data_IF_234826189107
#
_entry.id   IF_234826189107
#
_cell.length_a   1.000
_cell.length_b   1.000
_cell.length_c   1.000
_cell.angle_alpha   90.00
_cell.angle_beta   90.00
_cell.angle_gamma   90.00
#
_symmetry.space_group_name_H-M   'P 1'
#
loop_
_entity.id
_entity.type
_entity.pdbx_description
1 polymer ?
#
# COMPACT_ATOMS: atom_id res chain seq x y z
N UNK A 1 -11.90 20.54 -4.35
CA UNK A 1 -12.75 19.18 -4.67
C UNK A 1 -14.40 19.16 -4.92
N UNK A 2 -14.65 20.63 -4.50
CA UNK A 2 -16.16 20.11 -4.73
C UNK A 2 -17.17 19.75 -6.12
N UNK A 3 -16.04 19.68 -7.06
CA UNK A 3 -16.46 19.42 -8.36
C UNK A 3 -15.75 18.27 -8.81
N UNK A 4 -16.49 16.97 -8.65
CA UNK A 4 -16.01 16.00 -9.31
C UNK A 4 -16.94 15.20 -10.10
N UNK A 5 -16.25 13.54 -11.27
CA UNK A 5 -17.14 13.12 -11.90
C UNK A 5 -17.22 11.51 -11.15
N UNK A 6 -17.90 11.02 -11.16
CA UNK A 6 -18.30 10.18 -10.53
C UNK A 6 -18.41 9.18 -11.72
N UNK A 7 -17.85 7.85 -11.76
CA UNK A 7 -17.85 6.74 -13.03
C UNK A 7 -17.97 5.34 -11.60
N UNK A 8 -19.39 4.83 -12.35
CA UNK A 8 -19.27 3.26 -11.14
C UNK A 8 -20.08 2.28 -12.46
N UNK A 9 -18.96 1.04 -12.77
CA UNK A 9 -19.22 0.00 -13.05
C UNK A 9 -20.11 -1.06 -12.27
N UNK A 10 -20.82 -2.01 -12.20
CA UNK A 10 -21.57 -2.55 -11.05
C UNK A 10 -22.33 -3.56 -11.62
N UNK A 11 -23.00 -4.63 -11.24
CA UNK A 11 -23.24 -6.15 -11.93
C UNK A 11 -24.46 -6.32 -10.58
N UNK A 12 -25.41 -6.32 -11.36
CA UNK A 12 -26.46 -7.21 -10.24
C UNK A 12 -27.08 -8.42 -11.32
N UNK A 13 -27.07 -9.40 -10.57
CA UNK A 13 -27.50 -10.23 -11.20
C UNK A 13 -26.08 -10.98 -12.00
N UNK A 14 -26.51 -11.10 -13.23
CA UNK A 14 -25.70 -11.41 -14.29
C UNK A 14 -25.53 -10.00 -15.02
N UNK A 15 -26.03 -9.17 -15.14
CA UNK A 15 -26.75 -7.81 -15.89
C UNK A 15 -25.35 -6.57 -15.49
N UNK A 16 -25.01 -6.57 -16.46
CA UNK A 16 -23.46 -5.51 -15.82
C UNK A 16 -24.30 -4.05 -16.42
N UNK A 17 -23.67 -2.87 -15.51
CA UNK A 17 -24.54 -2.07 -15.83
C UNK A 17 -22.77 -0.47 -15.68
N UNK A 18 -23.07 0.23 -16.28
CA UNK A 18 -22.59 1.53 -15.94
C UNK A 18 -22.94 2.76 -15.91
N UNK A 19 -22.64 3.90 -15.06
CA UNK A 19 -23.37 5.12 -14.66
C UNK A 19 -22.12 6.33 -14.56
N UNK A 20 -22.89 7.11 -14.32
CA UNK A 20 -22.32 8.43 -13.61
C UNK A 20 -23.03 8.87 -12.37
N UNK A 21 -24.54 8.05 -12.68
CA UNK A 21 -25.45 8.77 -11.72
C UNK A 21 -25.44 8.83 -10.24
N UNK A 22 -25.81 9.05 -9.47
CA UNK A 22 -25.87 9.31 -8.07
C UNK A 22 -27.16 8.69 -7.38
N UNK A 23 -28.00 8.07 -8.28
CA UNK A 23 -28.88 7.31 -7.96
C UNK A 23 -29.59 6.44 -9.26
N UNK A 24 -29.99 5.05 -9.03
CA UNK A 24 -30.63 4.66 -10.33
C UNK A 24 -32.06 3.56 -9.18
N UNK A 25 -32.53 3.08 -10.13
CA UNK A 25 -33.51 1.65 -9.37
C UNK A 25 -32.66 1.23 -8.72
N UNK A 26 -31.72 0.67 -8.46
CA UNK A 26 -30.66 -0.43 -7.94
C UNK A 26 -29.56 0.03 -6.23
N UNK A 27 -29.79 1.56 -6.25
CA UNK A 27 -28.82 2.29 -5.15
C UNK A 27 -28.98 3.56 -5.53
N UNK A 28 -29.04 4.52 -4.22
CA UNK A 28 -28.60 5.58 -4.01
C UNK A 28 -27.00 5.97 -3.33
N UNK A 29 -26.51 6.66 -4.20
CA UNK A 29 -25.31 7.14 -3.72
C UNK A 29 -25.63 8.76 -2.77
N UNK A 30 -25.21 8.96 -1.49
CA UNK A 30 -24.95 10.21 -0.68
C UNK A 30 -23.57 10.58 -0.76
N UNK A 31 -23.07 11.70 -0.83
CA UNK A 31 -22.22 12.09 -0.96
C UNK A 31 -21.98 13.46 0.30
N UNK A 32 -20.68 13.84 0.34
CA UNK A 32 -20.05 14.75 1.33
C UNK A 32 -19.21 15.53 0.36
N UNK A 33 -19.10 16.76 -0.29
CA UNK A 33 -17.90 17.18 -0.96
C UNK A 33 -17.20 18.41 -0.29
N UNK A 34 -16.25 18.33 0.24
CA UNK A 34 -16.01 19.97 0.26
C UNK A 34 -14.73 20.15 -0.21
N UNK A 35 -13.74 21.17 -0.17
CA UNK A 35 -12.62 21.68 -0.95
C UNK A 35 -11.31 20.48 -0.67
N UNK A 36 -11.45 19.84 0.30
CA UNK A 36 -10.41 19.19 0.74
C UNK A 36 -10.98 17.59 1.49
N UNK A 37 -12.11 17.29 1.17
CA UNK A 37 -12.61 15.62 1.11
C UNK A 37 -13.79 15.69 0.19
N UNK A 38 -14.10 14.62 -0.10
CA UNK A 38 -14.76 13.51 -0.26
C UNK A 38 -14.94 12.55 -0.01
N UNK A 39 -16.74 12.26 0.72
CA UNK A 39 -17.13 10.65 1.18
C UNK A 39 -18.06 10.20 0.37
N UNK A 40 -18.47 9.11 0.22
CA UNK A 40 -19.68 8.67 -0.70
C UNK A 40 -20.13 7.45 0.20
N UNK A 41 -21.43 7.14 0.39
CA UNK A 41 -22.33 6.32 1.09
C UNK A 41 -22.82 6.09 0.21
N UNK A 42 -23.25 4.70 -0.25
CA UNK A 42 -24.09 3.64 -1.55
C UNK A 42 -24.69 3.10 -0.12
N UNK A 43 -26.69 3.41 -1.01
CA UNK A 43 -27.20 2.24 0.50
C UNK A 43 -27.81 1.65 -1.52
N UNK A 44 -27.57 0.40 -1.10
CA UNK A 44 -27.99 -0.04 -2.00
C UNK A 44 -29.41 -1.18 -2.09
N UNK A 45 -30.63 -1.22 -2.92
CA UNK A 45 -31.97 -1.78 -2.92
C UNK A 45 -31.41 -2.66 -3.52
N UNK A 46 -30.78 -3.47 -4.08
CA UNK A 46 -31.07 -4.72 -4.44
C UNK A 46 -29.17 -5.49 -4.16
N UNK A 47 -28.94 -6.44 -3.69
CA UNK A 47 -27.69 -6.84 -3.90
C UNK A 47 -26.76 -6.67 -5.14
N UNK A 48 -25.35 -6.00 -4.95
CA UNK A 48 -24.95 -5.56 -6.17
C UNK A 48 -23.43 -6.05 -5.86
N UNK A 49 -22.77 -6.24 -6.89
CA UNK A 49 -21.44 -6.06 -7.04
C UNK A 49 -20.88 -4.89 -7.51
N UNK A 50 -20.33 -4.20 -6.59
CA UNK A 50 -19.17 -2.96 -7.27
C UNK A 50 -17.81 -3.94 -8.50
N UNK A 51 -17.94 -3.29 -9.55
CA UNK A 51 -16.72 -4.02 -10.99
C UNK A 51 -15.83 -2.66 -10.58
N UNK A 52 -16.16 -1.76 -10.86
CA UNK A 52 -15.43 -0.43 -10.83
C UNK A 52 -15.96 0.70 -9.90
N UNK A 53 -15.10 1.64 -9.43
CA UNK A 53 -15.93 2.54 -8.94
C UNK A 53 -14.90 4.10 -8.86
N UNK A 54 -15.03 5.05 -9.84
CA UNK A 54 -13.93 6.10 -9.82
C UNK A 54 -14.36 7.58 -9.08
N UNK A 55 -13.71 8.16 -8.51
CA UNK A 55 -13.91 9.78 -8.66
C UNK A 55 -12.96 10.37 -9.45
N UNK A 56 -13.45 11.73 -9.82
CA UNK A 56 -12.14 12.30 -10.67
C UNK A 56 -12.07 13.49 -10.62
N UNK A 57 -11.16 14.05 -10.09
CA UNK A 57 -10.93 15.46 -10.01
C UNK A 57 -10.12 16.59 -10.50
N UNK A 58 -10.56 17.35 -11.15
CA UNK A 58 -9.43 18.91 -12.13
C UNK A 58 -8.63 19.00 -10.88
N UNK A 59 -7.33 19.02 -11.52
CA UNK A 59 -6.16 19.16 -10.89
C UNK A 59 -4.90 20.23 -11.97
N UNK A 60 -4.23 20.85 -11.54
CA UNK A 60 -3.33 21.81 -12.15
C UNK A 60 -2.13 21.54 -11.91
N UNK A 61 -1.24 20.54 -12.86
CA UNK A 61 -0.18 19.96 -12.76
C UNK A 61 0.48 21.54 -13.30
N UNK A 62 1.86 21.67 -12.28
CA UNK A 62 2.65 22.50 -12.67
C UNK A 62 4.03 22.06 -13.84
N UNK A 63 4.67 22.86 -14.13
CA UNK A 63 5.88 21.99 -15.03
C UNK A 63 6.83 21.17 -14.28
N UNK A 64 7.08 21.90 -13.24
CA UNK A 64 8.33 21.22 -12.34
C UNK A 64 7.13 20.10 -11.15
N UNK A 65 6.03 19.92 -10.90
CA UNK A 65 5.60 18.94 -10.32
C UNK A 65 6.07 17.23 -10.20
N UNK A 66 5.86 17.14 -9.41
CA UNK A 66 6.37 15.30 -9.13
C UNK A 66 5.77 15.13 -8.47
N UNK A 67 4.95 13.89 -8.89
CA UNK A 67 4.23 12.75 -8.08
C UNK A 67 5.33 11.89 -7.81
N UNK A 68 4.26 11.51 -6.49
CA UNK A 68 5.03 10.00 -5.17
C UNK A 68 4.60 9.35 -5.79
N UNK A 69 4.55 7.94 -5.90
CA UNK A 69 4.36 6.92 -6.43
C UNK A 69 4.87 5.53 -4.97
N UNK A 70 3.51 4.42 -5.11
CA UNK A 70 4.31 3.88 -4.23
C UNK A 70 3.30 2.62 -4.66
N UNK A 71 3.07 1.09 -4.04
CA UNK A 71 2.26 -0.18 -3.83
C UNK A 71 2.75 -0.45 -2.58
N UNK A 72 1.64 -1.76 -2.65
CA UNK A 72 1.62 -2.50 -1.64
C UNK A 72 2.26 -3.44 -0.93
N UNK A 73 3.01 -3.77 -2.42
CA UNK A 73 4.37 -4.56 -2.61
C UNK A 73 5.72 -4.19 -2.01
N UNK A 74 6.64 -4.87 -1.36
CA UNK A 74 7.89 -3.96 -0.71
C UNK A 74 8.48 -3.54 -1.70
N UNK A 75 9.13 -4.24 -2.80
CA UNK A 75 9.61 -4.03 -4.09
C UNK A 75 8.68 -3.66 -5.45
N UNK A 76 7.68 -2.66 -5.18
CA UNK A 76 7.22 -1.90 -6.19
C UNK A 76 7.96 -0.24 -6.39
N UNK A 77 8.04 -0.06 -6.97
CA UNK A 77 8.22 1.26 -7.46
C UNK A 77 8.14 2.26 -6.32
N UNK A 78 9.04 2.92 -5.54
CA UNK A 78 8.54 3.98 -4.59
C UNK A 78 9.62 5.16 -4.46
N UNK A 79 8.89 5.93 -5.15
CA UNK A 79 9.87 7.31 -5.34
C UNK A 79 8.57 8.55 -6.42
N UNK A 80 9.36 9.63 -6.26
CA UNK A 80 8.57 10.52 -7.01
C UNK A 80 9.07 10.65 -8.21
N UNK A 81 8.16 10.85 -9.68
CA UNK A 81 8.46 11.14 -10.57
C UNK A 81 8.06 12.39 -10.93
N UNK A 82 8.78 12.14 -12.32
CA UNK A 82 8.39 13.35 -13.49
C UNK A 82 7.70 13.23 -14.39
N UNK A 83 6.43 14.28 -15.26
CA UNK A 83 5.88 14.27 -15.80
C UNK A 83 6.19 13.04 -17.32
N UNK A 84 7.24 13.59 -17.42
CA UNK A 84 8.27 12.90 -18.67
C UNK A 84 8.30 11.27 -18.39
N UNK A 85 8.39 10.70 -17.25
CA UNK A 85 8.73 9.60 -17.07
C UNK A 85 7.56 8.01 -17.22
N UNK A 86 7.84 6.93 -16.97
CA UNK A 86 6.63 6.33 -16.90
C UNK A 86 7.20 5.64 -15.68
N UNK A 87 5.64 5.51 -15.06
CA UNK A 87 5.56 3.96 -13.63
C UNK A 87 6.32 3.00 -14.74
N UNK A 88 7.23 1.85 -14.16
CA UNK A 88 7.55 0.97 -14.53
C UNK A 88 7.23 -0.41 -13.54
N UNK A 89 6.52 -1.27 -14.09
CA UNK A 89 6.61 -2.78 -13.94
C UNK A 89 7.83 -3.27 -13.28
N UNK A 90 8.02 -3.64 -11.79
CA UNK A 90 9.42 -4.32 -11.37
C UNK A 90 10.07 -4.95 -12.47
N UNK A 91 9.73 -5.61 -13.39
CA UNK A 91 10.49 -6.79 -14.30
C UNK A 91 10.06 -5.85 -16.06
N UNK A 92 9.83 -5.02 -15.76
CA UNK A 92 9.50 -4.64 -17.69
C UNK A 92 8.83 -5.82 -18.70
N UNK A 93 9.11 -6.23 -20.33
CA UNK A 93 8.24 -7.11 -20.73
C UNK A 93 8.81 -8.51 -20.43
N UNK A 94 9.68 -8.54 -19.39
CA UNK A 94 10.27 -9.76 -19.34
C UNK A 94 9.18 -10.40 -17.69
N UNK A 95 8.11 -10.02 -17.46
CA UNK A 95 7.07 -10.06 -15.87
C UNK A 95 6.15 -11.11 -16.75
N UNK A 96 6.02 -11.06 -17.64
CA UNK A 96 5.03 -12.22 -18.55
C UNK A 96 5.72 -13.56 -18.32
N UNK A 97 7.12 -13.94 -18.19
CA UNK A 97 7.81 -15.15 -17.91
C UNK A 97 8.01 -15.39 -16.27
N UNK A 98 8.26 -14.00 -15.52
CA UNK A 98 7.90 -14.58 -14.07
C UNK A 98 6.91 -14.03 -13.64
N UNK A 99 5.88 -14.03 -14.03
CA UNK A 99 4.17 -13.71 -12.95
C UNK A 99 3.96 -15.52 -12.89
N UNK A 100 5.10 -16.66 -13.40
CA UNK A 100 4.69 -17.55 -12.72
C UNK A 100 5.87 -18.36 -12.21
N UNK A 101 6.39 -17.38 -11.59
CA UNK A 101 7.61 -17.93 -10.64
C UNK A 101 7.45 -16.87 -9.62
N UNK A 102 8.17 -17.62 -8.04
CA UNK A 102 8.29 -16.88 -6.97
C UNK A 102 8.42 -14.93 -6.56
N UNK A 103 9.36 -14.99 -8.14
CA UNK A 103 9.23 -13.41 -8.83
C UNK A 103 8.27 -12.79 -8.89
N UNK A 104 7.27 -13.57 -9.42
CA UNK A 104 6.05 -13.06 -10.30
C UNK A 104 5.38 -12.32 -9.08
N UNK A 105 5.52 -12.48 -7.69
CA UNK A 105 5.10 -12.20 -6.65
C UNK A 105 5.18 -10.68 -6.43
N UNK A 106 6.78 -10.58 -6.64
CA UNK A 106 7.44 -9.03 -6.44
C UNK A 106 7.17 -7.96 -7.27
N UNK A 107 6.66 -6.71 -6.84
CA UNK A 107 5.92 -5.99 -7.64
C UNK A 107 4.55 -5.21 -7.71
N UNK A 108 4.13 -4.94 -8.67
CA UNK A 108 2.77 -4.90 -9.04
C UNK A 108 1.60 -5.62 -8.84
N UNK A 109 0.56 -5.83 -8.32
CA UNK A 109 -0.62 -6.93 -8.71
C UNK A 109 -1.32 -6.31 -9.76
N UNK A 110 -1.91 -7.05 -10.56
CA UNK A 110 -2.58 -7.25 -11.73
C UNK A 110 -3.41 -5.83 -12.01
N UNK A 111 -3.85 -5.73 -10.99
CA UNK A 111 -4.44 -4.61 -11.19
C UNK A 111 -3.75 -2.84 -11.54
N UNK A 112 -2.15 -3.20 -11.09
CA UNK A 112 -1.68 -2.19 -11.55
C UNK A 112 -1.60 -2.24 -12.81
N UNK A 113 -1.55 -2.85 -13.82
CA UNK A 113 -1.45 -2.83 -14.99
C UNK A 113 -1.90 -1.80 -16.01
N UNK A 114 -2.79 -0.70 -15.19
CA UNK A 114 -3.15 0.25 -15.91
C UNK A 114 -2.27 1.60 -16.64
N UNK A 115 -1.25 1.61 -15.58
CA UNK A 115 0.05 3.13 -15.87
C UNK A 115 0.76 2.64 -16.67
N UNK A 116 0.99 2.06 -17.82
CA UNK A 116 1.97 2.01 -18.81
C UNK A 116 2.12 3.35 -19.64
N UNK A 117 1.44 4.51 -19.46
CA UNK A 117 1.50 5.79 -20.26
C UNK A 117 2.61 6.50 -19.41
N UNK A 118 3.16 7.62 -20.43
CA UNK A 118 3.89 8.77 -20.10
C UNK A 118 3.19 9.58 -19.25
N UNK A 119 3.65 10.15 -17.85
CA UNK A 119 2.63 11.37 -16.77
C UNK A 119 1.85 10.98 -16.86
N UNK A 120 1.34 9.65 -16.46
CA UNK A 120 0.40 8.74 -15.69
C UNK A 120 0.84 7.67 -14.51
N UNK A 121 0.82 8.25 -13.61
CA UNK A 121 1.17 7.46 -12.24
C UNK A 121 0.08 7.11 -11.20
N UNK A 122 0.39 5.78 -10.19
CA UNK A 122 -0.40 5.71 -9.22
C UNK A 122 0.07 5.60 -8.15
N UNK A 123 -0.92 5.83 -6.93
CA UNK A 123 -0.09 5.77 -5.69
C UNK A 123 -1.18 5.07 -4.74
N UNK A 124 -1.03 4.02 -3.58
CA UNK A 124 -2.16 3.43 -2.91
C UNK A 124 -2.15 3.92 -1.88
N UNK A 125 -3.40 3.73 -1.03
CA UNK A 125 -3.88 4.60 0.12
C UNK A 125 -3.57 6.02 -0.02
N UNK A 126 -2.11 6.68 -0.20
CA UNK A 126 -1.65 8.06 -0.68
C UNK A 126 -1.31 8.12 -1.58
N UNK A 127 -1.02 9.31 -2.16
CA UNK A 127 -0.26 10.28 -2.81
C UNK A 127 -0.16 11.44 -3.16
N UNK A 128 1.41 12.07 -2.84
CA UNK A 128 0.91 13.28 -3.20
C UNK A 128 1.52 13.81 -4.41
N UNK A 129 0.85 15.33 -4.60
CA UNK A 129 2.07 16.20 -5.83
C UNK A 129 2.89 16.85 -4.82
N UNK A 130 4.19 17.24 -4.94
CA UNK A 130 4.97 17.79 -5.08
C UNK A 130 5.38 19.43 -5.76
N UNK A 131 5.08 20.80 -5.54
CA UNK A 131 5.34 22.00 -5.92
C UNK A 131 6.47 22.60 -5.34
N UNK A 132 7.71 22.18 -5.16
CA UNK A 132 8.81 22.68 -4.29
C UNK A 132 8.73 22.49 -3.43
N UNK A 133 8.25 23.25 -2.22
CA UNK A 133 8.70 23.00 -0.84
C UNK A 133 7.10 22.52 -0.66
N UNK A 134 5.97 22.99 -1.39
CA UNK A 134 4.16 22.88 -0.88
C UNK A 134 4.04 21.15 -1.39
N UNK A 135 3.35 21.09 -0.73
CA UNK A 135 3.26 19.39 -1.17
C UNK A 135 1.19 19.33 -0.62
N UNK A 136 0.83 18.59 -2.03
CA UNK A 136 -0.49 18.57 -1.80
C UNK A 136 -0.74 16.69 -1.67
N UNK A 137 -1.36 16.37 -0.54
CA UNK A 137 -1.44 15.23 -0.27
C UNK A 137 -2.79 14.44 -0.35
N UNK A 138 -2.78 13.42 -1.19
CA UNK A 138 -4.63 12.98 -1.47
C UNK A 138 -4.34 11.40 -0.90
N UNK A 139 -4.89 11.40 0.21
CA UNK A 139 -5.01 10.04 1.01
C UNK A 139 -6.05 9.86 1.38
N UNK A 140 -6.33 8.43 1.43
CA UNK A 140 -7.54 7.56 1.86
C UNK A 140 -7.77 7.86 3.43
N UNK A 141 -9.07 7.84 3.58
CA UNK A 141 -9.19 7.84 5.19
C UNK A 141 -10.53 6.38 5.68
N UNK A 142 -10.43 5.40 4.45
CA UNK A 142 -11.08 4.14 5.08
C UNK A 142 -10.65 3.09 4.09
N UNK A 143 -9.69 2.01 4.53
CA UNK A 143 -9.29 1.26 3.76
C UNK A 143 -10.17 -0.32 4.27
N UNK A 144 -10.86 0.00 5.37
CA UNK A 144 -11.35 -1.18 5.45
C UNK A 144 -12.47 -1.74 4.59
N UNK A 145 -12.88 -1.09 3.57
CA UNK A 145 -13.91 -0.96 2.88
C UNK A 145 -13.50 -1.11 1.68
N UNK A 146 -12.29 -1.53 1.24
CA UNK A 146 -11.41 -1.73 -0.20
C UNK A 146 -10.36 -0.98 0.02
N UNK A 147 -9.34 -1.21 -1.48
CA UNK A 147 -7.89 -0.30 -1.40
C UNK A 147 -8.52 0.90 -2.11
N UNK A 148 -7.89 1.87 -1.87
CA UNK A 148 -7.53 3.10 -2.78
C UNK A 148 -6.49 3.43 -3.52
N UNK A 149 -6.98 3.57 -4.75
CA UNK A 149 -6.10 3.86 -5.43
C UNK A 149 -6.16 5.55 -6.23
N UNK A 150 -5.27 6.32 -5.73
CA UNK A 150 -4.73 7.67 -6.33
C UNK A 150 -3.97 7.50 -8.20
N UNK A 151 -4.62 7.90 -9.07
CA UNK A 151 -4.07 7.96 -10.14
C UNK A 151 -3.94 9.62 -10.50
N UNK A 152 -3.08 9.95 -11.17
CA UNK A 152 -2.61 11.23 -11.53
C UNK A 152 -2.19 11.09 -12.85
N UNK A 153 -2.89 11.97 -13.55
CA UNK A 153 -2.44 11.92 -14.80
C UNK A 153 -2.44 13.55 -15.60
N UNK A 154 -1.04 13.74 -16.02
CA UNK A 154 -0.68 14.99 -16.41
C UNK A 154 -1.27 15.60 -17.62
N UNK A 155 -1.49 14.07 -19.30
CA UNK A 155 -1.94 14.67 -20.04
C UNK A 155 -3.78 15.37 -19.56
N UNK A 156 -4.15 14.74 -18.73
CA UNK A 156 -6.12 15.20 -18.75
C UNK A 156 -5.76 16.04 -17.44
N UNK A 157 -4.87 16.11 -16.51
CA UNK A 157 -4.96 17.67 -15.49
C UNK A 157 -6.12 16.48 -14.60
N UNK A 158 -6.03 15.48 -14.00
CA UNK A 158 -6.73 14.73 -13.56
C UNK A 158 -6.32 13.77 -12.25
N UNK A 159 -6.93 13.87 -11.20
CA UNK A 159 -6.49 13.22 -10.21
C UNK A 159 -8.00 12.49 -10.17
N UNK A 160 -7.56 10.80 -10.65
CA UNK A 160 -8.63 9.77 -10.11
C UNK A 160 -8.61 9.38 -9.14
N UNK A 161 -9.42 8.56 -7.96
CA UNK A 161 -9.47 8.09 -7.08
C UNK A 161 -10.37 7.15 -7.38
N UNK A 162 -9.97 5.96 -7.79
CA UNK A 162 -10.06 4.42 -7.55
C UNK A 162 -10.81 3.99 -6.31
N UNK A 163 -11.86 3.13 -5.96
CA UNK A 163 -11.90 2.15 -5.07
C UNK A 163 -12.14 0.51 -5.36
N UNK A 164 -11.24 -0.02 -5.25
CA UNK A 164 -11.21 -1.57 -5.50
C UNK A 164 -11.95 -2.45 -4.32
N UNK A 165 -12.88 -2.66 -4.87
CA UNK A 165 -13.17 -3.65 -3.79
C UNK A 165 -13.40 -5.39 -4.02
N UNK A 166 -12.74 -5.56 -4.93
CA UNK A 166 -12.46 -7.10 -5.26
C UNK A 166 -13.85 -7.89 -5.30
N UNK A 167 -14.91 -7.67 -5.77
CA UNK A 167 -16.27 -8.06 -6.12
C UNK A 167 -16.93 -8.24 -4.82
N UNK A 168 -16.86 -7.35 -4.12
CA UNK A 168 -17.21 -7.02 -2.84
C UNK A 168 -18.93 -7.07 -3.32
N UNK A 169 -20.03 -7.67 -2.64
CA UNK A 169 -21.26 -8.05 -3.04
C UNK A 169 -21.84 -6.71 -1.88
N UNK A 170 -22.56 -5.69 -1.96
CA UNK A 170 -22.88 -4.61 -1.46
C UNK A 170 -24.59 -4.93 -1.13
N UNK A 171 -25.02 -4.95 -0.14
CA UNK A 171 -26.19 -4.96 0.33
C UNK A 171 -26.81 -4.36 1.40
N UNK A 172 -27.42 -3.53 1.04
CA UNK A 172 -27.94 -2.10 2.35
C UNK A 172 -26.92 -0.83 1.82
N UNK A 173 -26.78 -0.47 3.35
CA UNK A 173 -25.63 0.70 3.63
C UNK A 173 -24.05 0.04 3.42
N UNK A 174 -23.06 1.19 2.77
CA UNK A 174 -21.59 1.02 2.20
C UNK A 174 -21.27 2.22 2.14
N UNK A 175 -19.62 2.24 3.15
CA UNK A 175 -18.67 3.21 2.38
C UNK A 175 -18.03 3.01 1.54
N UNK A 176 -18.72 3.82 0.20
CA UNK A 176 -17.92 3.65 -0.90
C UNK A 176 -16.56 3.90 -1.22
N UNK A 177 -16.47 4.81 -0.33
CA UNK A 177 -15.30 6.00 -0.91
C UNK A 177 -14.94 6.53 0.02
N UNK A 178 -14.07 7.40 0.75
CA UNK A 178 -13.74 8.37 1.70
C UNK A 178 -11.80 8.67 1.68
N UNK A 179 -11.78 10.25 1.29
CA UNK A 179 -10.86 10.86 1.14
C UNK A 179 -10.71 11.55 1.33
N UNK A 180 -9.31 12.61 1.73
CA UNK A 180 -8.89 14.12 1.72
C UNK A 180 -7.81 14.58 0.91
N UNK A 181 -7.42 16.03 0.91
CA UNK A 181 -6.65 16.28 0.43
C UNK A 181 -6.09 17.20 1.48
N UNK A 182 -4.61 17.31 1.79
CA UNK A 182 -3.77 18.11 2.41
C UNK A 182 -2.97 19.14 2.09
N UNK A 183 -2.92 20.63 2.06
CA UNK A 183 -1.49 21.56 1.31
C UNK A 183 -0.87 22.03 2.27
N UNK A 184 0.59 21.51 2.04
CA UNK A 184 1.37 22.63 3.10
C UNK A 184 2.89 21.52 2.76
N UNK A 185 3.39 21.90 3.79
CA UNK A 185 5.30 21.39 3.73
C UNK A 185 4.61 20.01 4.45
N UNK A 186 5.68 19.59 4.25
CA UNK A 186 5.87 17.75 4.18
C UNK A 186 5.25 17.20 5.65
N UNK A 187 5.71 17.93 6.75
CA UNK A 187 5.62 17.13 7.71
C UNK A 187 3.93 17.87 8.27
N UNK A 188 3.83 19.01 8.06
CA UNK A 188 2.39 19.19 8.49
C UNK A 188 1.38 18.51 7.63
N UNK A 189 1.35 18.18 6.03
CA UNK A 189 0.11 17.02 5.35
C UNK A 189 0.17 15.52 5.82
N UNK A 190 1.55 15.20 6.39
CA UNK A 190 1.42 14.03 7.48
C UNK A 190 0.69 14.01 8.52
N UNK A 191 0.79 14.87 9.59
CA UNK A 191 0.76 14.73 10.75
C UNK A 191 -1.10 15.38 10.71
N UNK A 192 -1.50 15.79 9.97
CA UNK A 192 -2.57 16.28 9.88
C UNK A 192 -3.69 14.82 9.12
N UNK A 193 -2.92 14.17 8.05
CA UNK A 193 -3.69 12.53 7.72
C UNK A 193 -4.19 11.98 8.88
N UNK A 194 -2.62 11.88 9.78
CA UNK A 194 -2.39 10.92 10.58
C UNK A 194 -3.40 11.04 11.76
N UNK A 195 -3.47 12.93 12.32
CA UNK A 195 -4.49 12.99 13.37
C UNK A 195 -6.09 12.63 12.83
N UNK A 196 -6.44 12.95 11.73
CA UNK A 196 -7.68 12.57 11.10
C UNK A 196 -7.99 10.91 11.14
N UNK A 197 -6.96 10.08 11.13
CA UNK A 197 -6.88 8.78 11.17
C UNK A 197 -7.14 8.32 12.61
N UNK A 198 -7.08 9.45 13.25
CA UNK A 198 -6.85 9.32 15.05
C UNK A 198 -6.02 7.93 14.90
N UNK A 199 -4.98 7.18 14.34
CA UNK A 199 -4.38 6.41 14.76
C UNK A 199 -3.84 6.41 15.87
N UNK A 200 -3.25 5.83 16.83
CA UNK A 200 -3.05 5.79 18.02
C UNK A 200 -1.50 5.40 18.03
N UNK A 201 -1.02 6.77 18.81
CA UNK A 201 0.52 7.07 19.11
C UNK A 201 1.52 5.62 19.09
N UNK A 202 2.08 5.53 18.32
CA UNK A 202 3.31 3.97 19.14
C UNK A 202 3.34 3.70 20.57
N UNK A 203 3.01 2.95 21.68
CA UNK A 203 3.49 2.95 22.84
C UNK A 203 5.31 2.66 22.95
N UNK A 204 5.06 1.97 21.98
CA UNK A 204 7.09 1.46 21.91
C UNK A 204 7.99 2.78 21.46
N UNK A 205 9.12 3.15 21.92
CA UNK A 205 10.30 3.78 22.15
C UNK A 205 10.63 3.62 21.14
N UNK A 206 11.12 3.81 19.76
CA UNK A 206 12.16 3.39 18.58
C UNK A 206 13.43 2.81 19.23
N UNK A 207 13.32 1.70 18.72
CA UNK A 207 14.59 0.16 19.36
C UNK A 207 15.44 -0.06 17.52
N UNK A 208 16.48 -0.10 18.57
CA UNK A 208 18.00 -0.68 16.82
C UNK A 208 17.55 -2.32 17.22
N UNK A 209 17.97 -2.71 16.34
CA UNK A 209 17.96 -4.15 15.68
C UNK A 209 18.91 -4.53 15.28
N UNK A 210 19.58 -5.92 15.17
CA UNK A 210 20.01 -6.63 14.07
C UNK A 210 19.22 -7.97 13.53
N UNK A 211 19.62 -8.08 11.89
CA UNK A 211 19.01 -9.19 11.43
C UNK A 211 19.67 -9.97 10.58
N UNK A 212 19.90 -10.98 10.65
CA UNK A 212 20.58 -12.27 10.07
C UNK A 212 20.50 -12.29 8.42
N UNK A 213 19.55 -11.34 8.13
CA UNK A 213 18.35 -11.58 6.35
C UNK A 213 20.05 -10.86 5.39
N UNK A 214 20.03 -9.81 5.85
CA UNK A 214 21.42 -8.88 4.55
C UNK A 214 22.63 -9.43 4.72
N UNK A 215 22.85 -10.20 5.65
CA UNK A 215 24.27 -10.97 5.71
C UNK A 215 24.14 -12.35 5.03
N UNK A 216 23.25 -13.29 5.39
CA UNK A 216 23.25 -14.81 5.20
C UNK A 216 22.04 -14.95 4.19
N UNK A 217 20.52 -14.40 3.74
CA UNK A 217 19.67 -15.01 3.50
C UNK A 217 19.26 -15.74 4.20
N UNK A 218 18.61 -17.03 3.63
CA UNK A 218 18.07 -18.29 4.50
C UNK A 218 19.22 -18.90 4.87
N UNK A 219 20.92 -19.10 4.39
CA UNK A 219 22.09 -19.75 4.61
C UNK A 219 22.37 -19.66 6.16
N UNK A 220 21.53 -19.43 6.91
CA UNK A 220 21.85 -19.33 8.75
C UNK A 220 21.66 -20.56 9.12
N UNK A 221 22.24 -21.29 10.31
CA UNK A 221 22.22 -21.96 10.79
C UNK A 221 22.48 -21.69 12.59
N UNK A 222 22.45 -22.44 13.71
CA UNK A 222 22.36 -22.30 15.14
C UNK A 222 23.58 -21.93 14.97
N UNK A 223 25.48 -22.24 14.81
CA UNK A 223 26.33 -21.87 14.87
C UNK A 223 26.82 -20.59 14.46
N UNK A 224 26.19 -20.41 13.14
CA UNK A 224 26.66 -18.75 12.54
C UNK A 224 25.36 -17.58 13.54
N UNK A 225 24.22 -18.23 13.97
CA UNK A 225 23.18 -17.17 14.53
C UNK A 225 24.41 -17.20 16.28
N UNK A 226 25.01 -18.04 16.86
CA UNK A 226 25.34 -18.01 18.32
C UNK A 226 26.67 -17.38 17.50
N UNK A 227 27.48 -17.55 16.33
CA UNK A 227 28.53 -16.44 16.32
C UNK A 227 28.48 -15.07 16.46
N UNK A 228 27.68 -14.65 16.15
CA UNK A 228 26.45 -13.16 15.56
C UNK A 228 26.16 -12.90 16.99
N UNK A 229 25.89 -13.57 17.04
CA UNK A 229 25.44 -13.24 18.96
C UNK A 229 26.70 -12.37 19.76
N UNK A 230 27.70 -13.68 19.74
CA UNK A 230 28.88 -13.30 20.43
C UNK A 230 29.44 -12.17 20.07
N UNK A 231 29.71 -12.17 18.79
CA UNK A 231 30.18 -10.96 18.20
C UNK A 231 29.78 -9.28 18.69
N UNK A 232 28.44 -9.89 18.40
CA UNK A 232 27.60 -8.53 18.33
C UNK A 232 27.97 -7.95 20.23
N UNK A 233 27.68 -9.27 21.09
CA UNK A 233 27.46 -8.57 22.19
C UNK A 233 29.09 -8.08 22.75
N UNK A 234 29.93 -8.20 21.75
CA UNK A 234 31.22 -7.60 22.12
C UNK A 234 31.13 -5.61 21.30
N UNK A 235 30.41 -5.46 20.94
CA UNK A 235 31.12 -4.13 19.83
C UNK A 235 30.06 -3.20 20.48
N UNK A 236 28.90 -3.80 21.10
CA UNK A 236 27.58 -3.07 20.80
C UNK A 236 26.71 -3.06 22.23
N UNK A 237 26.36 -1.89 22.47
CA UNK A 237 25.57 -1.93 23.91
C UNK A 237 24.35 -1.17 24.11
N UNK A 238 23.67 -1.29 22.50
CA UNK A 238 22.40 -0.16 22.48
C UNK A 238 21.30 -1.29 21.63
N UNK A 239 21.51 -3.08 21.18
CA UNK A 239 20.62 -3.24 20.32
C UNK A 239 19.66 -3.76 21.17
N UNK A 240 18.46 -3.84 21.08
CA UNK A 240 17.08 -3.62 21.44
C UNK A 240 16.56 -5.19 21.00
N UNK A 241 17.34 -5.64 19.93
CA UNK A 241 16.59 -6.80 19.39
C UNK A 241 17.44 -7.51 18.33
N UNK A 242 17.28 -8.74 18.57
CA UNK A 242 18.22 -9.66 17.36
C UNK A 242 16.99 -10.71 16.92
N UNK A 243 16.97 -10.27 15.74
CA UNK A 243 15.99 -10.94 14.60
C UNK A 243 16.91 -11.98 14.13
N UNK A 244 16.16 -13.54 14.38
CA UNK A 244 16.25 -14.55 13.09
C UNK A 244 15.67 -14.49 12.61
N UNK A 245 15.72 -14.15 11.18
CA UNK A 245 14.70 -14.07 9.53
C UNK A 245 14.77 -15.45 9.02
N UNK A 246 14.27 -16.05 8.07
CA UNK A 246 13.99 -16.69 7.13
C UNK A 246 15.80 -17.85 7.24
N UNK A 247 15.17 -19.15 7.02
CA UNK A 247 15.87 -19.89 6.89
C UNK A 247 16.02 -20.83 8.20
N UNK A 248 15.75 -20.43 9.23
CA UNK A 248 15.63 -21.52 10.13
C UNK A 248 14.40 -22.73 9.54
N UNK A 249 13.26 -22.26 8.93
CA UNK A 249 12.17 -23.50 9.06
C UNK A 249 12.29 -24.14 7.80
N UNK A 250 12.10 -25.32 8.10
CA UNK A 250 12.62 -26.75 7.22
C UNK A 250 11.89 -26.53 5.40
N UNK A 251 10.77 -25.88 5.19
CA UNK A 251 10.30 -25.31 3.96
C UNK A 251 9.92 -23.74 3.75
N UNK A 252 10.33 -23.04 3.03
CA UNK A 252 10.08 -21.98 2.73
C UNK A 252 8.02 -21.49 2.80
N UNK A 253 7.55 -20.75 3.29
CA UNK A 253 6.20 -20.81 4.11
C UNK A 253 5.97 -21.58 5.52
N UNK A 254 6.86 -21.60 5.78
CA UNK A 254 6.43 -23.53 6.94
C UNK A 254 7.12 -22.14 8.32
N UNK A 255 6.32 -21.23 8.90
CA UNK A 255 7.00 -20.92 9.85
C UNK A 255 7.26 -21.28 10.86
N UNK A 256 6.29 -22.92 10.99
CA UNK A 256 6.09 -23.52 12.66
C UNK A 256 6.73 -24.43 12.42
N UNK A 257 7.71 -24.77 11.50
CA UNK A 257 8.74 -26.03 12.08
C UNK A 257 9.91 -25.77 11.17
N UNK A 258 11.22 -26.12 12.11
CA UNK A 258 12.55 -25.94 12.51
C UNK A 258 13.15 -27.09 11.41
N UNK A 259 14.05 -26.37 10.52
CA UNK A 259 15.16 -27.53 10.60
C UNK A 259 15.88 -27.97 11.21
N UNK A 260 15.87 -29.20 11.87
CA UNK A 260 17.03 -30.19 12.79
C UNK A 260 18.25 -30.21 12.44
N UNK A 261 18.40 -29.60 11.24
CA UNK A 261 20.21 -30.17 10.83
C UNK A 261 20.66 -28.44 10.79
N UNK A 262 19.83 -27.98 10.53
CA UNK A 262 20.64 -26.29 10.65
C UNK A 262 20.12 -25.75 12.34
N UNK A 263 19.47 -26.63 13.28
CA UNK A 263 19.58 -25.99 14.59
C UNK A 263 18.96 -27.12 15.12
N UNK A 264 19.83 -28.23 15.49
CA UNK A 264 19.78 -29.28 16.29
C UNK A 264 19.46 -29.26 17.78
N UNK A 265 19.61 -28.08 18.21
CA UNK A 265 18.42 -28.03 19.71
C UNK A 265 17.58 -27.05 19.56
N UNK A 266 16.91 -27.03 18.73
CA UNK A 266 15.72 -26.08 18.54
C UNK A 266 15.89 -24.48 18.66
N UNK A 267 14.87 -24.07 18.48
CA UNK A 267 14.84 -22.29 18.66
C UNK A 267 14.64 -21.77 20.23
N UNK A 268 14.25 -22.99 21.02
CA UNK A 268 13.87 -22.14 22.37
C UNK A 268 16.07 -21.97 22.91
N UNK A 269 16.67 -22.82 22.28
CA UNK A 269 18.08 -22.86 22.74
C UNK A 269 18.60 -21.58 22.59
N UNK A 270 18.40 -21.32 20.95
CA UNK A 270 18.41 -20.05 20.59
C UNK A 270 18.28 -18.93 21.37
N UNK A 271 16.85 -18.90 21.45
CA UNK A 271 16.32 -17.45 22.04
C UNK A 271 16.47 -17.45 23.60
N UNK A 272 16.71 -18.36 24.62
CA UNK A 272 17.39 -18.79 25.64
C UNK A 272 18.90 -18.22 25.68
N UNK A 273 19.81 -18.02 24.66
CA UNK A 273 21.19 -17.33 24.38
C UNK A 273 21.04 -16.30 24.75
N UNK A 274 20.23 -15.89 23.86
CA UNK A 274 19.58 -14.01 22.70
C UNK A 274 19.55 -13.26 24.12
N UNK A 275 18.01 -14.00 25.25
CA UNK A 275 17.88 -13.51 26.46
C UNK A 275 19.16 -13.06 26.97
N UNK A 276 20.11 -14.15 27.73
CA UNK A 276 20.99 -14.00 28.09
C UNK A 276 21.68 -13.20 28.52
N UNK A 277 22.26 -12.16 26.81
CA UNK A 277 22.94 -11.10 26.67
C UNK A 277 22.05 -9.68 27.27
N UNK A 278 20.86 -9.72 27.49
CA UNK A 278 19.92 -8.79 27.70
C UNK A 278 18.83 -8.34 26.99
#
# INVERSE_FOLDING_TARGET
MEKFKLNLEYKVGKAVFSTNLFETEHFKITYKATKSHISLKMAAFVPLEILNLTASIPYNFKADSRVFVNGYQSWTECREMFKDERQSHTFGPISFAYRRTLLGAAGAYTFDDNVSRRGVFQGFSYMYVRNGEEYDLFASLTERTGYTIFTADFNSNMITVQKDLEGVIVDGEYEVLNFAEYVGDEDSVFDNWFDELNIPKPSVAPKNGYTTWYNYYSKINEKIVSDDLEALSKVKSDIDIFQIDDGYQSATGDWLTIDNKKFPNGMKSVADKIHSKG
#
